data_IF_158130547379
#
_entry.id   IF_158130547379
#
_cell.length_a   1.000
_cell.length_b   1.000
_cell.length_c   1.000
_cell.angle_alpha   90.00
_cell.angle_beta   90.00
_cell.angle_gamma   90.00
#
_symmetry.space_group_name_H-M   'P 1'
#
loop_
_entity.id
_entity.type
_entity.pdbx_description
1 polymer ?
#
# COMPACT_ATOMS: atom_id res chain seq x y z
N UNK A 1 -42.63 6.60 -24.29
CA UNK A 1 -42.49 6.99 -23.46
C UNK A 1 -41.46 8.77 -23.91
N UNK A 2 -42.11 9.65 -22.95
CA UNK A 2 -41.58 10.91 -23.34
C UNK A 2 -40.47 11.64 -22.56
N UNK A 3 -39.17 11.82 -22.64
CA UNK A 3 -38.12 12.29 -21.88
C UNK A 3 -38.76 13.09 -20.49
N UNK A 4 -40.31 13.51 -20.59
CA UNK A 4 -40.93 14.35 -19.56
C UNK A 4 -40.77 13.62 -18.11
N UNK A 5 -41.12 11.80 -18.40
CA UNK A 5 -41.05 11.44 -17.31
C UNK A 5 -40.29 10.38 -17.12
N UNK A 6 -39.08 11.18 -16.93
CA UNK A 6 -37.67 10.79 -16.18
C UNK A 6 -37.67 12.30 -15.66
N UNK A 7 -36.86 11.87 -14.52
CA UNK A 7 -36.30 12.79 -13.81
C UNK A 7 -34.78 12.70 -13.57
N UNK A 8 -34.13 13.44 -12.67
CA UNK A 8 -32.72 13.40 -12.87
C UNK A 8 -32.48 12.93 -11.27
N UNK A 9 -32.07 12.21 -11.13
CA UNK A 9 -32.00 11.39 -9.77
C UNK A 9 -30.70 12.08 -9.15
N UNK A 10 -29.78 11.85 -9.77
CA UNK A 10 -28.25 11.66 -9.56
C UNK A 10 -27.57 12.48 -10.59
N UNK A 11 -26.13 13.41 -10.48
CA UNK A 11 -25.73 14.09 -11.25
C UNK A 11 -23.92 13.83 -10.46
N UNK A 12 -23.15 12.72 -11.15
CA UNK A 12 -22.18 12.98 -10.64
C UNK A 12 -20.75 13.03 -11.23
N UNK A 13 -20.28 13.73 -10.67
CA UNK A 13 -18.82 14.33 -11.45
C UNK A 13 -17.78 13.79 -10.75
N UNK A 14 -16.79 13.66 -11.56
CA UNK A 14 -15.28 12.98 -11.27
C UNK A 14 -14.51 13.39 -11.73
N UNK A 15 -14.09 14.32 -10.68
CA UNK A 15 -12.59 15.09 -11.37
C UNK A 15 -11.35 14.26 -11.45
N UNK A 16 -10.52 14.12 -11.95
CA UNK A 16 -8.98 13.68 -12.27
C UNK A 16 -7.62 14.52 -12.62
N UNK A 17 -6.50 14.36 -12.32
CA UNK A 17 -5.49 15.19 -12.60
C UNK A 17 -4.40 14.28 -11.76
N UNK A 18 -3.28 14.84 -12.63
CA UNK A 18 -1.85 13.96 -12.30
C UNK A 18 -0.89 15.08 -11.45
N UNK A 19 -1.52 16.52 -10.95
CA UNK A 19 -1.37 17.40 -10.04
C UNK A 19 -2.43 17.52 -9.14
N UNK A 20 -1.97 17.27 -7.77
CA UNK A 20 -3.15 17.10 -6.85
C UNK A 20 -2.96 18.30 -6.07
N UNK A 21 -2.16 19.82 -6.80
CA UNK A 21 -2.44 21.01 -6.31
C UNK A 21 -3.65 22.09 -7.61
N UNK A 22 -3.32 21.28 -8.53
CA UNK A 22 -4.42 21.44 -9.69
C UNK A 22 -5.94 20.96 -9.00
N UNK A 23 -6.06 19.98 -8.51
CA UNK A 23 -7.32 19.67 -8.20
C UNK A 23 -8.04 20.17 -7.01
N UNK A 24 -6.88 20.46 -5.88
CA UNK A 24 -7.40 20.92 -4.83
C UNK A 24 -7.78 22.52 -5.45
N UNK A 25 -7.20 23.09 -6.23
CA UNK A 25 -8.06 24.53 -6.92
C UNK A 25 -9.26 24.61 -7.54
N UNK A 26 -9.03 23.29 -8.31
CA UNK A 26 -10.45 23.18 -9.13
C UNK A 26 -11.73 22.70 -7.80
N UNK A 27 -11.34 22.77 -7.06
CA UNK A 27 -12.09 22.34 -5.70
C UNK A 27 -12.88 23.34 -4.88
N UNK A 28 -11.87 24.24 -4.83
CA UNK A 28 -11.70 25.68 -3.51
C UNK A 28 -12.43 26.38 -4.75
N UNK A 29 -12.47 26.25 -6.31
CA UNK A 29 -12.89 27.31 -7.11
C UNK A 29 -14.54 26.84 -7.51
N UNK A 30 -14.48 25.36 -7.50
CA UNK A 30 -16.17 24.76 -7.38
C UNK A 30 -16.64 25.17 -6.20
N UNK A 31 -16.09 25.29 -4.92
CA UNK A 31 -16.67 25.72 -3.25
C UNK A 31 -17.20 27.48 -3.84
N UNK A 32 -16.33 28.19 -4.64
CA UNK A 32 -16.72 29.36 -4.36
C UNK A 32 -17.39 29.84 -5.39
N UNK A 33 -17.21 29.48 -7.14
CA UNK A 33 -18.91 29.43 -7.78
C UNK A 33 -20.05 28.59 -7.52
N UNK A 34 -20.07 27.85 -6.28
CA UNK A 34 -21.56 27.27 -5.97
C UNK A 34 -21.94 28.20 -4.59
N UNK A 35 -21.14 28.96 -4.17
CA UNK A 35 -21.90 30.13 -3.23
C UNK A 35 -23.25 30.64 -3.60
N UNK A 36 -22.94 31.02 -5.30
CA UNK A 36 -23.64 32.06 -6.25
C UNK A 36 -24.70 30.80 -6.88
N UNK A 37 -24.71 29.92 -6.87
CA UNK A 37 -25.74 28.78 -7.06
C UNK A 37 -26.44 28.26 -6.17
N UNK A 38 -27.91 27.88 -6.94
CA UNK A 38 -29.09 27.20 -5.99
C UNK A 38 -28.58 26.08 -5.32
N UNK A 39 -27.55 25.36 -6.38
CA UNK A 39 -27.39 24.34 -5.73
C UNK A 39 -26.55 23.72 -4.34
N UNK A 40 -26.72 22.93 -3.32
CA UNK A 40 -26.48 22.11 -2.53
C UNK A 40 -24.92 22.06 -2.33
N UNK A 41 -24.06 22.61 -1.93
CA UNK A 41 -23.00 22.20 -1.54
C UNK A 41 -22.40 20.37 -1.78
N UNK A 42 -21.89 19.76 -2.96
CA UNK A 42 -21.66 18.20 -2.58
C UNK A 42 -20.36 18.24 -2.29
N UNK A 43 -20.34 17.36 -0.92
CA UNK A 43 -19.17 16.90 0.07
C UNK A 43 -17.89 15.95 -0.81
N UNK A 44 -17.14 16.54 -1.08
CA UNK A 44 -15.64 16.06 -1.75
C UNK A 44 -15.35 14.62 -1.32
N UNK A 45 -16.24 13.32 -2.29
CA UNK A 45 -15.87 12.30 -1.89
C UNK A 45 -14.22 11.96 -2.61
N UNK A 46 -13.14 11.79 -1.83
CA UNK A 46 -11.99 11.11 -2.30
C UNK A 46 -12.23 9.61 -2.88
N UNK A 47 -11.59 9.79 -4.29
CA UNK A 47 -11.46 8.13 -4.65
C UNK A 47 -10.29 7.31 -4.52
N UNK A 48 -10.51 5.81 -4.83
CA UNK A 48 -8.83 5.49 -4.95
C UNK A 48 -7.84 6.19 -5.94
N UNK A 49 -6.97 6.47 -5.19
CA UNK A 49 -6.01 6.57 -6.23
C UNK A 49 -5.52 6.11 -7.03
N UNK A 50 -5.45 6.04 -8.63
CA UNK A 50 -5.31 5.13 -9.79
C UNK A 50 -3.64 5.56 -9.53
N UNK A 51 -2.71 4.53 -9.55
CA UNK A 51 -1.20 4.35 -9.83
C UNK A 51 -1.03 2.63 -10.93
N UNK A 52 -0.12 3.31 -11.82
CA UNK A 52 0.22 2.09 -12.85
C UNK A 52 2.05 2.41 -12.48
N UNK A 53 2.76 1.54 -12.74
CA UNK A 53 3.75 1.47 -12.74
C UNK A 53 4.53 1.06 -13.90
N UNK A 54 5.39 1.52 -14.49
CA UNK A 54 5.90 1.71 -15.83
C UNK A 54 7.77 1.16 -15.76
N UNK A 55 7.89 -0.22 -15.88
CA UNK A 55 9.57 -0.07 -15.66
C UNK A 55 10.06 -0.07 -16.61
N UNK A 56 11.22 0.36 -17.31
CA UNK A 56 11.77 0.90 -18.60
C UNK A 56 13.44 0.43 -18.22
N UNK A 57 14.49 -0.41 -19.15
CA UNK A 57 16.12 -0.47 -19.19
C UNK A 57 16.38 1.30 -19.27
N UNK A 58 17.01 0.92 -18.35
CA UNK A 58 18.06 2.81 -18.51
C UNK A 58 18.72 3.19 -20.20
N UNK A 59 19.08 1.73 -20.68
CA UNK A 59 19.62 2.07 -22.31
C UNK A 59 18.85 1.39 -22.93
N UNK A 60 19.01 1.25 -24.25
CA UNK A 60 18.01 1.23 -25.45
C UNK A 60 18.17 -0.91 -25.67
N UNK A 61 19.35 -0.72 -25.82
CA UNK A 61 20.34 -2.34 -25.76
C UNK A 61 20.94 -2.61 -24.98
N UNK A 62 20.85 -2.90 -23.41
CA UNK A 62 21.84 -3.58 -22.32
C UNK A 62 20.56 -4.53 -21.81
N UNK A 63 21.14 -5.57 -21.36
CA UNK A 63 20.75 -6.60 -20.25
C UNK A 63 20.14 -6.19 -19.20
N UNK A 64 18.92 -6.71 -19.10
CA UNK A 64 18.08 -6.51 -17.63
C UNK A 64 18.32 -6.18 -16.24
N UNK A 65 19.79 -6.21 -16.16
CA UNK A 65 20.10 -5.26 -14.99
C UNK A 65 19.81 -4.29 -14.24
N UNK A 66 20.04 -3.27 -15.79
CA UNK A 66 19.93 -1.62 -14.72
C UNK A 66 18.51 -1.57 -15.55
N UNK A 67 17.24 -1.50 -14.58
CA UNK A 67 15.91 -1.14 -15.02
C UNK A 67 15.68 0.14 -13.66
N UNK A 68 14.93 1.24 -14.35
CA UNK A 68 14.00 2.35 -14.27
C UNK A 68 12.77 2.04 -13.82
N UNK A 69 12.19 2.05 -12.52
CA UNK A 69 10.83 2.33 -12.10
C UNK A 69 10.28 3.57 -12.03
N UNK A 70 9.17 4.06 -12.94
CA UNK A 70 8.59 5.05 -12.96
C UNK A 70 6.77 5.02 -12.55
N UNK A 71 6.13 5.18 -11.58
CA UNK A 71 4.91 5.68 -10.66
C UNK A 71 4.28 6.65 -11.22
N UNK A 72 3.40 6.54 -11.98
CA UNK A 72 2.45 7.83 -12.45
C UNK A 72 1.55 7.57 -11.54
N UNK A 73 0.51 8.65 -11.03
CA UNK A 73 -0.55 8.86 -10.29
C UNK A 73 -1.50 9.98 -10.76
N UNK A 74 -3.19 9.21 -10.71
CA UNK A 74 -4.34 9.95 -10.73
C UNK A 74 -4.68 10.33 -9.55
N UNK A 75 -4.96 11.83 -9.01
CA UNK A 75 -5.98 12.11 -8.10
C UNK A 75 -7.25 12.34 -8.77
N UNK A 76 -8.29 11.49 -7.76
CA UNK A 76 -9.40 11.73 -8.36
C UNK A 76 -10.29 12.02 -6.90
N UNK A 77 -11.61 12.93 -7.52
CA UNK A 77 -12.32 13.15 -6.33
C UNK A 77 -14.02 13.03 -7.03
N UNK A 78 -14.96 12.73 -6.09
CA UNK A 78 -16.04 12.53 -6.97
C UNK A 78 -16.79 13.53 -6.10
N UNK A 79 -17.74 13.90 -6.97
CA UNK A 79 -18.52 14.90 -6.68
C UNK A 79 -19.63 14.59 -6.62
N UNK A 80 -20.98 14.34 -6.13
CA UNK A 80 -22.74 13.93 -6.35
C UNK A 80 -23.45 15.09 -5.73
N UNK A 81 -23.80 15.45 -7.19
CA UNK A 81 -25.33 16.49 -6.71
C UNK A 81 -26.37 15.76 -6.21
N UNK A 82 -27.57 16.03 -5.97
CA UNK A 82 -29.18 14.95 -6.02
C UNK A 82 -29.84 15.91 -5.78
N UNK A 83 -31.11 16.14 -7.02
CA UNK A 83 -32.38 16.92 -7.29
C UNK A 83 -31.71 18.56 -7.77
N UNK A 84 -31.00 17.90 -8.71
CA UNK A 84 -30.36 19.35 -9.39
C UNK A 84 -31.81 20.09 -10.11
N UNK A 85 -32.11 21.59 -9.71
CA UNK A 85 -32.72 21.87 -10.22
C UNK A 85 -32.69 22.17 -11.93
N UNK A 86 -31.59 22.88 -12.04
CA UNK A 86 -30.47 23.07 -13.25
C UNK A 86 -30.08 22.83 -13.51
N UNK A 87 -30.04 21.60 -14.80
CA UNK A 87 -28.36 20.68 -15.14
C UNK A 87 -27.80 21.43 -15.95
N UNK A 88 -28.39 22.35 -16.77
CA UNK A 88 -27.43 23.26 -17.76
C UNK A 88 -26.34 24.48 -16.86
N UNK A 89 -26.77 24.94 -15.64
CA UNK A 89 -26.26 25.42 -14.75
C UNK A 89 -25.32 24.86 -13.90
N UNK A 90 -25.37 23.82 -13.58
CA UNK A 90 -24.69 22.83 -12.64
C UNK A 90 -23.72 22.47 -13.46
N UNK A 91 -23.92 22.08 -14.87
CA UNK A 91 -22.72 21.89 -15.43
C UNK A 91 -21.63 22.64 -15.90
N UNK A 92 -22.24 23.76 -15.98
CA UNK A 92 -21.57 25.14 -16.54
C UNK A 92 -20.60 25.57 -15.45
N UNK A 93 -21.02 25.39 -14.22
CA UNK A 93 -20.30 25.85 -12.86
C UNK A 93 -19.59 24.87 -12.34
N UNK A 94 -19.67 23.58 -12.73
CA UNK A 94 -18.15 22.99 -12.53
C UNK A 94 -17.43 22.64 -13.61
N UNK A 95 -17.78 22.64 -14.77
CA UNK A 95 -16.55 22.86 -15.68
C UNK A 95 -16.38 24.40 -15.88
N UNK A 96 -16.78 25.50 -15.70
CA UNK A 96 -16.16 26.77 -15.33
C UNK A 96 -14.89 26.99 -14.55
N UNK A 97 -15.26 25.70 -13.20
CA UNK A 97 -14.55 25.84 -11.85
C UNK A 97 -12.98 25.22 -12.17
N UNK A 98 -12.74 24.46 -13.12
CA UNK A 98 -11.75 23.50 -13.57
C UNK A 98 -10.51 24.54 -13.62
N UNK A 99 -9.35 23.65 -13.45
CA UNK A 99 -8.16 24.43 -14.23
C UNK A 99 -7.38 23.34 -15.26
N UNK A 100 -6.57 24.10 -16.00
CA UNK A 100 -6.61 23.58 -17.78
C UNK A 100 -5.99 21.80 -17.12
N UNK A 101 -5.41 21.85 -15.91
CA UNK A 101 -5.23 20.25 -16.48
C UNK A 101 -5.38 19.21 -15.42
N UNK A 102 -7.28 19.81 -14.95
CA UNK A 102 -8.56 19.09 -14.72
C UNK A 102 -9.04 18.46 -15.66
N UNK A 103 -9.22 17.20 -15.45
CA UNK A 103 -10.33 16.27 -16.42
C UNK A 103 -12.06 16.21 -15.27
N UNK A 104 -12.86 16.34 -16.30
CA UNK A 104 -13.95 15.93 -15.84
C UNK A 104 -14.85 15.30 -16.59
N UNK A 105 -15.21 13.80 -15.70
CA UNK A 105 -16.24 12.70 -16.03
C UNK A 105 -17.61 13.46 -15.87
N UNK A 106 -18.75 13.66 -15.95
CA UNK A 106 -20.14 13.58 -15.73
C UNK A 106 -20.59 12.19 -16.28
N UNK A 107 -21.62 11.92 -14.88
CA UNK A 107 -22.24 10.64 -15.17
C UNK A 107 -24.15 11.33 -14.76
N UNK A 108 -24.97 11.21 -15.57
CA UNK A 108 -25.95 11.80 -15.61
C UNK A 108 -26.86 9.75 -15.19
N UNK A 109 -27.65 10.37 -13.91
CA UNK A 109 -28.94 8.99 -13.74
C UNK A 109 -30.22 9.46 -13.13
N UNK A 110 -30.84 8.98 -14.56
CA UNK A 110 -32.13 9.59 -14.76
C UNK A 110 -33.32 8.29 -14.01
N UNK A 111 -34.09 8.61 -13.52
CA UNK A 111 -34.80 7.82 -12.92
C UNK A 111 -36.74 8.09 -13.33
N UNK A 112 -36.92 6.67 -13.86
CA UNK A 112 -38.46 6.77 -14.47
C UNK A 112 -39.38 6.42 -12.83
N UNK A 113 -40.32 7.66 -12.94
CA UNK A 113 -40.96 7.64 -11.95
C UNK A 113 -42.48 7.16 -12.14
N UNK A 114 -42.88 6.45 -13.24
CA UNK A 114 -44.05 5.30 -13.43
C UNK A 114 -43.43 4.35 -12.65
N UNK A 115 -44.78 4.14 -12.26
CA UNK A 115 -44.33 2.46 -11.62
C UNK A 115 -44.24 1.52 -13.05
N UNK A 116 -43.64 0.38 -13.13
CA UNK A 116 -43.71 -0.36 -14.29
C UNK A 116 -45.81 -0.60 -14.34
N UNK A 117 -45.41 -0.80 -15.86
CA UNK A 117 -46.89 -1.01 -16.20
C UNK A 117 -47.80 -2.05 -15.70
N UNK A 118 -47.73 -3.02 -14.80
CA UNK A 118 -48.47 -4.02 -14.25
C UNK A 118 -48.82 -3.31 -12.43
N UNK A 119 -48.30 -2.43 -12.33
CA UNK A 119 -48.83 -1.14 -11.30
C UNK A 119 -50.07 -0.37 -11.48
N UNK A 120 -50.24 -0.27 -12.86
CA UNK A 120 -51.55 0.78 -13.66
C UNK A 120 -52.62 0.14 -13.15
N UNK A 121 -52.54 -1.23 -13.40
CA UNK A 121 -53.71 -1.80 -12.79
C UNK A 121 -54.82 -1.75 -11.08
N UNK A 122 -53.59 -1.12 -10.67
CA UNK A 122 -54.21 -0.81 -9.37
C UNK A 122 -55.44 0.85 -8.98
N UNK A 123 -55.08 1.16 -10.09
CA UNK A 123 -55.65 2.29 -9.67
C UNK A 123 -57.39 2.21 -10.32
N UNK A 124 -57.22 1.31 -11.39
CA UNK A 124 -58.84 1.10 -12.24
C UNK A 124 -59.68 0.03 -10.92
N UNK A 125 -60.19 0.50 -9.95
CA UNK A 125 -61.22 -0.75 -9.50
C UNK A 125 -62.13 -1.02 -9.78
N UNK A 126 -62.10 -1.94 -9.78
CA UNK A 126 -63.53 -2.52 -10.67
C UNK A 126 -63.19 -4.42 -9.57
N UNK A 127 -63.57 -4.52 -8.40
CA UNK A 127 -63.48 -4.95 -7.72
C UNK A 127 -63.92 -6.55 -7.97
N UNK A 128 -62.96 -7.75 -8.37
CA UNK A 128 -62.73 -9.15 -8.55
C UNK A 128 -62.17 -9.83 -8.48
N UNK A 129 -62.49 -11.19 -7.88
CA UNK A 129 -61.76 -11.90 -7.28
C UNK A 129 -60.35 -12.34 -8.13
N UNK A 130 -60.20 -11.77 -9.10
CA UNK A 130 -59.01 -12.43 -9.92
C UNK A 130 -57.78 -11.12 -9.50
N UNK A 131 -58.57 -9.79 -8.85
CA UNK A 131 -57.74 -8.70 -8.00
C UNK A 131 -56.61 -9.18 -6.81
N UNK A 132 -57.85 -10.01 -6.02
CA UNK A 132 -56.81 -10.11 -4.64
C UNK A 132 -55.86 -11.30 -4.76
N UNK A 133 -55.73 -12.16 -5.77
CA UNK A 133 -55.12 -13.33 -6.33
C UNK A 133 -53.64 -12.67 -7.13
N UNK A 134 -54.15 -11.93 -7.94
CA UNK A 134 -52.76 -11.10 -8.35
C UNK A 134 -52.05 -9.74 -7.56
N UNK A 135 -52.48 -9.65 -6.53
CA UNK A 135 -51.96 -8.73 -5.50
C UNK A 135 -51.02 -9.81 -4.63
N UNK A 136 -51.72 -10.64 -4.24
CA UNK A 136 -50.90 -11.78 -3.28
C UNK A 136 -49.72 -12.40 -4.50
N UNK A 137 -49.36 -12.48 -6.03
CA UNK A 137 -48.71 -12.84 -6.93
C UNK A 137 -47.46 -11.63 -6.73
N UNK A 138 -47.74 -10.32 -6.44
CA UNK A 138 -47.00 -8.90 -6.74
C UNK A 138 -46.50 -9.05 -5.27
N UNK A 139 -46.96 -9.16 -3.90
CA UNK A 139 -46.34 -9.10 -2.57
C UNK A 139 -46.00 -10.49 -2.56
N UNK A 140 -45.83 -11.24 -3.03
CA UNK A 140 -44.81 -12.31 -2.93
C UNK A 140 -43.55 -12.41 -4.36
N UNK A 141 -44.08 -11.10 -5.52
CA UNK A 141 -42.52 -11.19 -6.26
C UNK A 141 -41.64 -9.71 -5.34
N UNK A 142 -42.38 -8.83 -4.49
CA UNK A 142 -41.96 -8.03 -3.91
C UNK A 142 -41.10 -8.96 -2.55
N UNK A 143 -41.61 -9.89 -2.79
CA UNK A 143 -40.88 -10.59 -1.09
C UNK A 143 -39.49 -11.34 -1.98
N UNK A 144 -39.64 -11.85 -2.51
CA UNK A 144 -38.33 -12.52 -3.44
C UNK A 144 -37.45 -11.30 -4.10
N UNK A 145 -38.15 -10.25 -4.14
CA UNK A 145 -36.64 -9.51 -4.89
C UNK A 145 -36.38 -8.70 -3.42
N UNK A 146 -36.64 -8.40 -3.06
CA UNK A 146 -36.10 -8.20 -1.71
C UNK A 146 -34.96 -9.53 -0.96
N UNK A 147 -35.61 -10.93 -0.82
CA UNK A 147 -35.11 -11.85 -0.63
C UNK A 147 -33.73 -11.68 -1.64
N UNK A 148 -33.70 -11.77 -2.64
CA UNK A 148 -32.97 -11.17 -3.89
C UNK A 148 -31.69 -10.27 -3.50
N UNK A 149 -32.37 -9.69 -3.44
CA UNK A 149 -31.14 -7.99 -2.71
C UNK A 149 -30.61 -7.98 -1.39
N UNK A 150 -31.02 -9.45 -0.93
CA UNK A 150 -30.43 -9.33 0.56
C UNK A 150 -29.34 -10.23 -0.09
N UNK A 151 -29.69 -11.51 -0.97
CA UNK A 151 -28.49 -12.08 -1.18
C UNK A 151 -27.33 -11.39 -2.22
N UNK A 152 -28.10 -10.66 -2.80
CA UNK A 152 -26.67 -9.61 -2.94
C UNK A 152 -26.11 -8.89 -2.40
N UNK A 153 -26.50 -8.82 -1.32
CA UNK A 153 -25.74 -8.16 -0.37
C UNK A 153 -25.05 -8.71 0.71
N UNK A 154 -25.36 -9.97 0.78
CA UNK A 154 -24.56 -11.18 1.42
C UNK A 154 -23.08 -11.85 0.78
N UNK A 155 -23.49 -11.53 -0.27
CA UNK A 155 -22.62 -12.10 -1.75
C UNK A 155 -21.17 -10.79 -1.42
N UNK A 156 -21.75 -9.57 -1.20
CA UNK A 156 -20.76 -8.37 -1.36
C UNK A 156 -20.34 -8.65 -0.33
N UNK A 157 -21.08 -8.88 0.93
CA UNK A 157 -19.88 -8.63 2.10
C UNK A 157 -19.05 -9.87 2.10
N UNK A 158 -19.53 -11.33 1.75
CA UNK A 158 -18.37 -12.19 1.83
C UNK A 158 -17.46 -12.41 0.55
N UNK A 159 -17.66 -11.41 -0.74
CA UNK A 159 -16.50 -10.83 -1.02
C UNK A 159 -15.54 -10.28 -0.93
N UNK A 160 -15.99 -9.21 -0.17
CA UNK A 160 -14.76 -8.59 0.86
C UNK A 160 -14.44 -9.08 2.09
N UNK A 161 -14.92 -9.64 2.59
CA UNK A 161 -14.60 -10.80 3.73
C UNK A 161 -13.23 -11.58 2.83
N UNK A 162 -13.52 -12.50 1.71
CA UNK A 162 -12.53 -12.96 1.02
C UNK A 162 -11.51 -11.70 0.95
N UNK A 163 -11.81 -11.01 -0.04
CA UNK A 163 -10.28 -9.87 -0.07
C UNK A 163 -9.80 -9.55 1.09
N UNK A 164 -10.08 -9.41 2.12
CA UNK A 164 -9.57 -9.43 3.69
C UNK A 164 -8.68 -10.38 3.54
N UNK A 165 -9.04 -11.91 3.37
CA UNK A 165 -8.33 -12.66 3.75
C UNK A 165 -7.26 -12.49 2.37
N UNK A 166 -7.70 -12.34 1.35
CA UNK A 166 -6.17 -12.51 -0.04
C UNK A 166 -5.48 -11.31 0.16
N UNK A 167 -5.49 -9.80 0.78
CA UNK A 167 -4.78 -9.35 1.20
C UNK A 167 -3.53 -9.44 2.51
N UNK A 168 -4.44 -10.03 3.31
CA UNK A 168 -3.60 -10.52 4.41
C UNK A 168 -2.48 -12.10 4.20
N UNK A 169 -2.31 -12.65 3.39
CA UNK A 169 -1.63 -13.32 3.07
C UNK A 169 -0.47 -12.96 2.19
N UNK A 170 -0.14 -11.43 1.88
CA UNK A 170 0.67 -11.03 1.06
C UNK A 170 1.66 -9.43 1.81
N UNK A 171 0.79 -9.46 3.55
CA UNK A 171 1.71 -8.45 4.29
C UNK A 171 2.32 -9.20 5.23
N UNK A 172 2.22 -10.70 5.54
CA UNK A 172 2.98 -11.77 6.32
C UNK A 172 4.43 -12.03 6.03
N UNK A 173 4.71 -11.84 4.51
CA UNK A 173 6.28 -12.01 4.11
C UNK A 173 7.14 -10.95 4.54
N UNK A 174 6.97 -9.79 4.87
CA UNK A 174 7.53 -8.75 4.58
C UNK A 174 7.87 -8.09 5.56
N UNK A 175 7.00 -8.62 7.32
CA UNK A 175 7.25 -8.14 8.59
C UNK A 175 7.78 -9.22 8.63
N UNK A 176 9.24 -9.49 9.42
CA UNK A 176 10.06 -10.14 9.96
C UNK A 176 9.70 -9.43 11.81
N UNK A 177 8.52 -8.58 12.18
CA UNK A 177 8.03 -8.68 13.03
C UNK A 177 7.77 -9.53 14.19
N UNK A 178 8.86 -10.28 14.83
CA UNK A 178 8.74 -11.33 15.99
C UNK A 178 7.44 -10.14 16.96
N UNK A 179 6.75 -10.98 17.35
CA UNK A 179 5.78 -10.19 18.48
C UNK A 179 6.86 -10.97 19.53
N UNK A 180 7.22 -9.15 20.07
CA UNK A 180 7.76 -8.77 21.25
C UNK A 180 6.23 -7.71 21.88
N UNK A 181 6.40 -8.14 23.00
CA UNK A 181 5.97 -7.27 24.26
C UNK A 181 6.10 -5.79 23.19
N UNK A 182 4.82 -4.87 23.04
CA UNK A 182 4.55 -3.84 22.54
C UNK A 182 5.91 -2.58 22.82
N UNK A 183 6.98 -2.69 21.58
CA UNK A 183 7.56 -1.44 21.79
C UNK A 183 6.82 0.05 21.79
N UNK A 184 6.91 0.43 22.89
CA UNK A 184 5.99 2.04 22.74
C UNK A 184 7.49 2.44 22.41
N UNK A 185 7.22 3.87 21.25
CA UNK A 185 7.94 4.81 20.96
C UNK A 185 8.55 5.26 22.00
N UNK A 186 10.52 5.46 21.54
CA UNK A 186 11.23 5.50 22.43
C UNK A 186 11.14 6.82 23.50
N UNK A 187 10.38 8.06 22.37
CA UNK A 187 10.41 9.19 23.35
C UNK A 187 9.27 9.63 24.47
N UNK A 188 8.65 8.64 25.10
CA UNK A 188 7.80 9.06 26.12
C UNK A 188 8.19 7.48 27.08
N UNK A 189 9.04 7.18 27.25
CA UNK A 189 9.25 6.68 28.27
C UNK A 189 10.06 6.96 29.88
N UNK A 190 9.56 6.93 30.92
CA UNK A 190 10.16 7.62 31.98
C UNK A 190 11.67 7.15 32.33
N UNK A 191 12.51 7.78 32.98
CA UNK A 191 14.30 7.47 33.13
C UNK A 191 14.14 6.37 33.35
N UNK A 192 13.64 5.29 34.17
CA UNK A 192 13.72 4.40 34.88
C UNK A 192 14.15 2.78 33.68
N UNK A 193 13.28 3.39 32.45
CA UNK A 193 13.44 2.27 31.09
C UNK A 193 14.78 2.09 30.57
N UNK A 194 15.32 3.80 30.81
CA UNK A 194 16.66 3.29 30.44
C UNK A 194 17.87 2.44 30.89
N UNK A 195 17.52 2.44 32.21
CA UNK A 195 18.58 1.03 32.61
C UNK A 195 18.08 -0.21 32.62
N UNK A 196 16.90 -0.56 31.55
CA UNK A 196 16.64 -2.07 31.66
C UNK A 196 17.28 -2.06 29.65
N UNK A 197 17.02 -0.60 29.23
CA UNK A 197 17.45 -0.98 27.95
C UNK A 197 19.15 -1.32 28.04
N UNK A 198 20.02 -0.90 28.89
CA UNK A 198 21.49 -0.69 29.26
C UNK A 198 21.66 -2.91 29.91
N UNK A 199 20.81 -2.89 30.36
CA UNK A 199 20.70 -4.26 31.40
C UNK A 199 20.04 -5.29 30.15
N UNK A 200 19.18 -4.99 29.16
CA UNK A 200 19.16 -6.20 28.47
C UNK A 200 20.27 -6.27 27.10
N UNK A 201 20.72 -5.16 26.47
CA UNK A 201 22.27 -5.02 26.00
C UNK A 201 23.41 -6.01 26.98
N UNK A 202 23.33 -5.63 28.03
CA UNK A 202 24.30 -6.57 29.02
C UNK A 202 24.30 -7.92 29.17
N UNK A 203 23.39 -8.73 29.26
CA UNK A 203 23.13 -9.69 29.45
C UNK A 203 22.81 -10.25 27.65
N UNK A 204 22.97 -9.49 26.57
CA UNK A 204 23.11 -10.37 25.09
C UNK A 204 24.76 -9.94 24.75
N UNK A 205 25.31 -9.03 25.39
CA UNK A 205 27.03 -8.80 24.95
C UNK A 205 27.66 -9.76 26.00
N UNK A 206 27.20 -10.35 27.00
CA UNK A 206 27.73 -11.22 27.79
C UNK A 206 27.93 -12.28 27.34
N UNK A 207 26.57 -12.83 26.69
CA UNK A 207 26.43 -14.39 26.20
C UNK A 207 27.12 -14.18 24.78
N UNK A 208 27.52 -13.08 23.84
CA UNK A 208 28.68 -13.15 22.58
C UNK A 208 29.81 -13.14 23.43
N UNK A 209 30.01 -12.31 24.42
CA UNK A 209 31.51 -12.94 24.66
C UNK A 209 32.11 -13.92 25.36
N UNK A 210 30.74 -14.65 26.01
CA UNK A 210 31.21 -16.04 26.63
C UNK A 210 31.34 -17.01 25.20
N UNK A 211 30.43 -16.81 24.63
CA UNK A 211 30.65 -18.14 23.35
C UNK A 211 31.68 -17.81 22.81
N UNK A 212 32.25 -16.21 22.00
CA UNK A 212 33.68 -15.86 21.17
C UNK A 212 34.58 -16.58 22.22
N UNK A 213 34.74 -16.18 23.27
CA UNK A 213 35.86 -16.41 24.23
C UNK A 213 35.85 -17.98 24.34
N UNK A 214 34.96 -19.42 24.58
CA UNK A 214 34.83 -20.41 24.20
C UNK A 214 34.99 -20.88 23.22
N UNK A 215 34.70 -20.12 21.57
CA UNK A 215 35.34 -20.82 20.64
C UNK A 215 36.90 -20.20 20.41
N UNK A 216 37.41 -19.11 20.91
CA UNK A 216 38.74 -18.56 21.03
C UNK A 216 39.71 -19.84 21.86
N UNK A 217 39.10 -20.12 23.09
CA UNK A 217 40.27 -20.51 24.11
C UNK A 217 39.62 -22.27 23.65
N UNK A 218 38.68 -23.18 23.96
CA UNK A 218 38.66 -24.25 23.62
C UNK A 218 38.22 -24.59 22.27
N UNK A 219 37.86 -24.29 21.22
CA UNK A 219 37.34 -24.76 19.98
C UNK A 219 38.59 -24.48 18.82
N UNK A 220 39.17 -23.30 18.70
CA UNK A 220 40.13 -23.27 17.90
C UNK A 220 41.72 -23.00 18.46
N UNK A 221 42.27 -23.79 19.42
CA UNK A 221 43.94 -23.80 19.66
C UNK A 221 44.83 -24.22 18.38
N UNK A 222 45.81 -23.50 17.82
CA UNK A 222 46.89 -23.65 17.33
C UNK A 222 46.84 -24.88 17.52
N UNK A 223 46.99 -25.86 16.69
CA UNK A 223 47.40 -27.29 16.44
C UNK A 223 48.41 -27.34 15.56
N UNK A 224 49.17 -26.45 14.89
CA UNK A 224 50.13 -26.64 13.70
C UNK A 224 51.05 -26.21 14.47
N UNK A 225 52.61 -26.50 14.67
CA UNK A 225 53.65 -25.62 15.25
C UNK A 225 54.09 -24.71 14.31
N UNK A 226 54.37 -24.70 13.35
CA UNK A 226 54.94 -23.92 11.81
C UNK A 226 54.57 -22.87 11.21
N UNK A 227 53.07 -23.28 11.56
CA UNK A 227 52.01 -22.59 10.86
C UNK A 227 50.84 -22.25 11.99
N UNK A 228 50.94 -20.56 12.30
CA UNK A 228 49.91 -20.12 13.26
C UNK A 228 48.78 -19.87 12.21
N UNK A 229 47.75 -20.23 12.81
CA UNK A 229 45.97 -19.92 12.16
C UNK A 229 45.31 -21.29 11.06
N UNK A 230 46.52 -22.16 11.20
CA UNK A 230 45.80 -23.46 10.95
C UNK A 230 45.53 -24.70 11.66
N UNK A 231 44.14 -24.32 11.83
CA UNK A 231 43.16 -25.20 12.42
C UNK A 231 43.08 -26.53 11.85
N UNK A 232 43.30 -27.00 11.21
CA UNK A 232 43.08 -27.94 9.77
C UNK A 232 41.66 -28.13 9.46
N UNK A 233 40.76 -27.03 9.49
CA UNK A 233 39.49 -26.98 9.23
C UNK A 233 39.55 -26.41 7.55
N UNK A 234 39.31 -27.28 6.07
CA UNK A 234 39.73 -26.99 5.54
C UNK A 234 38.74 -25.67 4.80
N UNK A 235 39.43 -25.36 3.78
CA UNK A 235 38.19 -24.50 2.48
C UNK A 235 37.11 -24.74 2.97
N UNK A 236 36.07 -23.84 3.50
CA UNK A 236 34.54 -23.47 3.73
C UNK A 236 33.97 -24.85 4.83
N UNK A 237 34.97 -25.32 5.68
CA UNK A 237 34.82 -25.81 6.62
C UNK A 237 33.50 -26.65 6.76
N UNK A 238 33.09 -27.26 5.86
CA UNK A 238 31.24 -27.85 5.73
C UNK A 238 31.77 -29.65 5.32
N UNK A 239 32.74 -30.07 5.32
CA UNK A 239 33.56 -31.57 5.50
C UNK A 239 34.78 -31.74 6.02
N UNK A 240 35.07 -32.91 6.74
CA UNK A 240 36.06 -32.96 7.18
C UNK A 240 37.14 -33.42 5.90
N UNK A 241 38.39 -32.92 5.35
CA UNK A 241 39.36 -33.61 4.11
C UNK A 241 39.79 -32.71 3.20
N UNK A 242 38.87 -31.75 2.84
CA UNK A 242 39.40 -30.91 1.66
C UNK A 242 40.72 -29.78 1.86
N UNK A 243 41.79 -30.44 2.92
CA UNK A 243 42.85 -29.65 2.55
C UNK A 243 43.22 -29.65 1.21
N UNK A 244 43.63 -28.25 1.13
CA UNK A 244 44.17 -27.81 -0.39
C UNK A 244 45.60 -29.01 -0.64
N UNK A 245 45.76 -29.96 -1.25
CA UNK A 245 47.21 -30.58 -1.43
C UNK A 245 48.02 -29.88 -2.04
N UNK A 246 47.78 -29.58 -3.44
CA UNK A 246 48.24 -28.67 -4.23
C UNK A 246 49.18 -27.50 -3.64
N UNK A 247 50.54 -27.14 -3.18
CA UNK A 247 51.32 -26.06 -2.18
C UNK A 247 51.36 -24.88 -3.59
N UNK A 248 50.88 -24.77 -4.46
CA UNK A 248 50.50 -23.18 -4.82
C UNK A 248 48.91 -22.58 -5.14
N UNK A 249 48.63 -23.83 -5.50
CA UNK A 249 46.65 -23.54 -5.21
C UNK A 249 46.76 -22.89 -3.85
N UNK A 250 47.35 -23.39 -2.30
CA UNK A 250 47.27 -23.33 -1.20
C UNK A 250 47.91 -21.72 -0.86
N UNK A 251 48.71 -21.74 -1.29
CA UNK A 251 49.87 -20.08 -1.40
C UNK A 251 48.81 -19.39 -1.92
N UNK A 252 48.46 -18.89 -3.39
CA UNK A 252 47.39 -18.46 -4.17
C UNK A 252 46.20 -18.05 -2.99
N UNK A 253 45.52 -18.79 -2.21
CA UNK A 253 44.51 -18.81 -1.75
C UNK A 253 44.87 -17.58 -0.69
N UNK A 254 45.68 -18.48 0.48
CA UNK A 254 46.13 -17.69 1.27
C UNK A 254 46.47 -16.55 1.16
N UNK A 255 47.19 -15.65 0.02
CA UNK A 255 47.38 -14.48 -0.23
C UNK A 255 45.95 -13.51 -0.40
N UNK A 256 44.97 -14.65 -1.04
CA UNK A 256 43.53 -13.83 -1.38
C UNK A 256 43.00 -13.73 0.15
N UNK A 257 43.19 -14.64 0.62
CA UNK A 257 42.57 -14.35 2.33
C UNK A 257 43.11 -13.22 2.86
N UNK A 258 44.77 -13.05 2.87
CA UNK A 258 45.40 -11.80 3.04
C UNK A 258 45.10 -10.38 2.84
N UNK A 259 44.89 -10.60 1.26
CA UNK A 259 44.61 -8.92 0.62
C UNK A 259 42.86 -8.82 0.87
N UNK A 260 41.91 -9.58 0.71
CA UNK A 260 40.39 -9.67 1.32
C UNK A 260 40.90 -8.64 2.65
N UNK A 261 41.41 -9.81 3.80
CA UNK A 261 41.71 -9.03 5.41
C UNK A 261 42.31 -7.70 5.63
N UNK A 262 43.07 -7.38 4.71
CA UNK A 262 43.50 -6.26 4.82
C UNK A 262 42.50 -4.81 4.24
N UNK A 263 41.77 -5.20 2.85
CA UNK A 263 40.97 -4.42 2.51
C UNK A 263 39.98 -4.28 3.22
N UNK A 264 39.31 -5.14 4.11
CA UNK A 264 38.01 -5.48 5.12
C UNK A 264 38.54 -4.56 6.42
N UNK A 265 39.80 -4.41 6.69
CA UNK A 265 39.97 -4.13 7.80
C UNK A 265 39.79 -2.49 7.82
N UNK A 266 40.55 -2.27 6.29
CA UNK A 266 40.57 -0.37 5.68
C UNK A 266 39.35 -0.28 5.33
N UNK A 267 38.37 -0.68 4.98
CA UNK A 267 36.71 -0.58 4.85
C UNK A 267 35.84 -0.22 5.64
N UNK A 268 36.09 -1.15 7.25
CA UNK A 268 35.51 -1.13 8.43
C UNK A 268 35.96 0.36 9.14
N UNK A 269 37.54 0.45 9.37
CA UNK A 269 37.73 1.99 9.46
C UNK A 269 37.58 3.00 8.57
N UNK A 270 37.01 3.26 7.71
CA UNK A 270 36.62 4.22 7.03
C UNK A 270 34.84 4.21 6.99
N UNK A 271 34.17 3.17 7.39
CA UNK A 271 32.90 3.02 8.08
C UNK A 271 32.43 3.62 8.96
N UNK A 272 33.66 3.39 10.29
CA UNK A 272 33.22 4.05 11.31
C UNK A 272 33.73 5.39 11.90
N UNK A 273 34.61 5.73 10.85
CA UNK A 273 35.31 7.59 10.68
C UNK A 273 34.05 8.04 9.82
N UNK A 274 33.25 7.61 8.87
CA UNK A 274 32.01 8.10 8.20
C UNK A 274 31.02 8.38 8.77
N UNK A 275 30.74 7.17 9.51
CA UNK A 275 29.44 7.23 10.31
C UNK A 275 29.49 7.96 11.25
N UNK A 276 30.87 8.37 12.58
CA UNK A 276 31.38 9.37 13.09
C UNK A 276 31.77 10.41 12.89
N UNK A 277 31.55 10.85 11.53
CA UNK A 277 31.74 12.25 10.89
C UNK A 277 30.55 12.86 10.19
N UNK A 278 29.52 12.35 9.80
CA UNK A 278 28.20 12.31 9.33
C UNK A 278 26.95 12.21 10.12
N UNK A 279 27.51 11.55 11.23
CA UNK A 279 26.24 11.52 12.10
C UNK A 279 25.10 10.60 11.87
N UNK A 280 25.25 9.66 10.67
CA UNK A 280 24.67 9.21 9.87
C UNK A 280 25.25 7.74 9.90
N UNK A 281 24.15 6.55 10.17
CA UNK A 281 24.23 5.71 10.05
C UNK A 281 24.45 5.25 8.64
N UNK A 282 25.50 4.53 7.80
CA UNK A 282 25.25 3.89 6.43
C UNK A 282 23.72 3.12 5.77
N UNK A 283 22.67 3.56 5.32
CA UNK A 283 22.16 2.88 5.24
C UNK A 283 20.62 4.20 6.03
N UNK A 284 20.55 4.95 6.85
CA UNK A 284 19.62 5.98 6.91
C UNK A 284 19.20 6.65 5.82
N UNK A 285 18.89 6.38 4.49
CA UNK A 285 17.70 7.64 3.85
C UNK A 285 16.65 8.07 4.22
N UNK A 286 16.53 8.82 4.90
CA UNK A 286 15.14 9.14 5.78
C UNK A 286 15.09 9.81 4.08
N UNK A 287 13.38 8.98 3.74
CA UNK A 287 13.06 10.05 2.27
C UNK A 287 12.19 11.42 2.58
N UNK A 288 11.93 12.22 2.15
CA UNK A 288 11.63 13.54 2.29
C UNK A 288 10.69 13.74 3.65
N UNK A 289 10.74 14.41 4.52
CA UNK A 289 9.65 14.61 5.24
C UNK A 289 7.97 14.66 4.90
N UNK A 290 7.52 14.29 5.40
CA UNK A 290 6.04 13.91 4.85
C UNK A 290 5.28 15.01 5.98
N UNK A 291 4.76 16.20 4.94
CA UNK A 291 4.22 17.08 5.73
C UNK A 291 2.89 17.13 5.62
#
# INVERSE_FOLDING_TARGET
>A
MALSDYSLATLRFVYTSKLRRELQFSITNLRRTLEWSDETWPVPQRLPRRAWRVSYLKLPFRAKINIRHHVFHDYRYQFTFRNVQDVPAAVSTVLGSMTPETHCVCQFNWHYHGAPDYNRFLVTGDETQDEQARAEELRRRILELEQGMSNVQRKQSDDTERMKGYYAHSTLWNTGFKKGPAELPLEELPTVSKQHHILFMSHAASRLEAWCGMYEILINTPQHPTEPGNYYRGRLAILPGTMIVDPEKRKRSLNAELANGRLAMIAIFFMWIFDGLTGQAWGEFKGPPTA
#
